data_IF_681063609995
#
_entry.id   IF_681063609995
#
_cell.length_a   1.000
_cell.length_b   1.000
_cell.length_c   1.000
_cell.angle_alpha   90.00
_cell.angle_beta   90.00
_cell.angle_gamma   90.00
#
_symmetry.space_group_name_H-M   'P 1'
#
loop_
_entity.id
_entity.type
_entity.pdbx_description
1 polymer ?
#
# COMPACT_ATOMS: atom_id res chain seq x y z
N UNK A 1 -10.61 19.34 14.90
CA UNK A 1 -11.83 19.46 13.59
C UNK A 1 -11.10 17.89 13.16
N UNK A 2 -12.11 16.83 12.62
CA UNK A 2 -11.36 16.04 12.01
C UNK A 2 -11.73 16.37 10.09
N UNK A 3 -10.88 15.98 9.24
CA UNK A 3 -10.52 16.11 7.58
C UNK A 3 -12.56 15.63 6.93
N UNK A 4 -13.84 15.93 7.96
CA UNK A 4 -14.84 15.34 7.14
C UNK A 4 -14.60 14.35 6.66
N UNK A 5 -15.58 13.77 5.68
CA UNK A 5 -15.99 13.05 4.24
C UNK A 5 -16.53 11.75 4.74
N UNK A 6 -17.18 11.58 6.05
CA UNK A 6 -17.30 9.74 6.32
C UNK A 6 -18.92 10.10 5.80
N UNK A 7 -19.33 8.55 6.28
CA UNK A 7 -19.00 7.81 6.26
C UNK A 7 -17.69 7.18 5.88
N UNK A 8 -16.34 7.16 6.07
CA UNK A 8 -15.51 6.28 5.05
C UNK A 8 -15.04 4.53 5.41
N UNK A 9 -14.38 3.54 4.79
CA UNK A 9 -14.25 2.37 5.07
C UNK A 9 -12.92 2.88 5.95
N UNK A 10 -12.34 1.94 6.55
CA UNK A 10 -10.61 1.94 7.58
C UNK A 10 -9.67 1.93 6.84
N UNK A 11 -9.98 2.35 5.55
CA UNK A 11 -8.55 2.40 4.80
C UNK A 11 -8.07 3.65 4.03
N UNK A 12 -7.11 4.27 3.88
CA UNK A 12 -6.98 5.18 2.97
C UNK A 12 -5.34 5.21 2.07
N UNK A 13 -5.61 5.52 1.03
CA UNK A 13 -4.07 5.01 0.62
C UNK A 13 -4.08 7.10 -0.17
N UNK A 14 -2.63 7.47 0.16
CA UNK A 14 -2.01 8.85 0.35
C UNK A 14 -0.55 9.00 -0.51
N UNK A 15 -0.97 10.09 -1.85
CA UNK A 15 0.50 10.09 -2.25
C UNK A 15 0.71 11.75 -2.30
N UNK A 16 1.98 11.66 -2.24
CA UNK A 16 2.91 12.79 -2.78
C UNK A 16 3.02 12.87 -4.48
N UNK A 17 1.91 14.14 -4.91
CA UNK A 17 2.79 14.43 -6.43
C UNK A 17 4.00 15.21 -6.47
N UNK A 18 4.34 14.90 -7.68
CA UNK A 18 5.64 15.35 -7.91
C UNK A 18 5.55 17.16 -7.82
N UNK A 19 5.22 17.59 -7.57
CA UNK A 19 5.15 19.33 -6.88
C UNK A 19 5.05 19.18 -5.41
N UNK A 20 4.95 18.52 -5.02
CA UNK A 20 5.11 17.99 -3.48
C UNK A 20 3.33 17.91 -3.02
N UNK A 21 2.71 18.36 -3.64
CA UNK A 21 1.12 18.64 -3.22
C UNK A 21 0.72 17.15 -2.38
N UNK A 22 -0.12 16.12 -1.53
CA UNK A 22 -0.93 15.29 -0.99
C UNK A 22 -2.01 15.42 -1.51
N UNK A 23 -2.37 13.79 -1.60
CA UNK A 23 -3.49 13.78 -1.97
C UNK A 23 -3.91 12.30 -1.47
N UNK A 24 -5.29 12.64 -0.43
CA UNK A 24 -5.82 11.50 0.15
C UNK A 24 -6.86 10.36 -0.88
N UNK A 25 -6.94 9.19 -0.77
CA UNK A 25 -8.19 8.77 -1.84
C UNK A 25 -8.55 7.93 -0.46
N UNK A 26 -10.36 7.86 -0.36
CA UNK A 26 -10.67 6.96 0.66
C UNK A 26 -11.71 6.44 -0.18
N UNK A 27 -12.51 5.19 0.35
CA UNK A 27 -13.72 4.44 0.21
C UNK A 27 -14.77 5.14 0.87
N UNK A 28 -16.10 5.71 0.22
CA UNK A 28 -17.52 6.53 1.04
C UNK A 28 -18.18 5.66 1.02
N UNK A 29 -18.44 4.97 2.29
CA UNK A 29 -19.99 4.35 2.46
C UNK A 29 -21.04 5.51 2.08
N UNK A 30 -21.45 5.89 0.67
CA UNK A 30 -22.27 7.02 0.33
C UNK A 30 -24.00 6.88 0.70
N UNK A 31 -24.10 5.90 1.67
CA UNK A 31 -25.65 6.46 2.41
C UNK A 31 -25.63 5.68 3.82
N UNK A 32 -25.60 6.70 4.90
CA UNK A 32 -26.29 6.05 5.69
C UNK A 32 -27.85 7.20 6.52
N UNK A 33 -27.33 8.33 4.96
CA UNK A 33 -29.00 9.24 5.71
C UNK A 33 -28.88 9.73 4.39
N UNK A 34 -30.44 9.90 3.89
CA UNK A 34 -31.13 9.82 2.89
C UNK A 34 -30.46 11.29 1.48
N UNK A 35 -30.29 10.91 0.53
CA UNK A 35 -30.40 11.73 -0.84
C UNK A 35 -29.40 11.04 -1.89
N UNK A 36 -28.84 9.79 -1.69
CA UNK A 36 -28.55 8.96 -2.80
C UNK A 36 -29.18 7.70 -2.57
N UNK A 37 -29.23 6.83 -3.71
CA UNK A 37 -29.63 5.44 -3.51
C UNK A 37 -28.89 4.76 -2.48
N UNK A 38 -29.83 4.05 -1.30
CA UNK A 38 -29.44 3.49 -0.60
C UNK A 38 -28.11 2.48 -0.97
N UNK A 39 -27.29 2.44 -0.15
CA UNK A 39 -26.07 1.38 -0.57
C UNK A 39 -24.52 1.60 -1.44
N UNK A 40 -24.59 2.96 -2.23
CA UNK A 40 -23.64 3.11 -2.64
C UNK A 40 -22.17 3.26 -2.35
N UNK A 41 -21.01 2.74 -2.82
CA UNK A 41 -19.71 3.07 -2.35
C UNK A 41 -19.28 3.74 -3.36
N UNK A 42 -18.21 4.36 -3.08
CA UNK A 42 -17.77 5.48 -4.20
C UNK A 42 -16.52 5.95 -3.52
N UNK A 43 -15.19 6.14 -4.16
CA UNK A 43 -14.18 6.52 -4.15
C UNK A 43 -14.32 8.52 -4.24
N UNK A 44 -13.39 8.65 -2.90
CA UNK A 44 -13.27 10.44 -2.66
C UNK A 44 -11.89 10.49 -2.90
N UNK A 45 -11.88 11.93 -3.00
CA UNK A 45 -10.20 12.06 -3.38
C UNK A 45 -10.38 13.71 -2.00
N UNK A 46 -9.45 14.39 -1.39
CA UNK A 46 -8.87 15.03 -0.65
C UNK A 46 -7.52 15.98 -1.07
N UNK A 47 -7.53 16.69 -1.73
CA UNK A 47 -6.30 17.29 -2.38
C UNK A 47 -5.94 18.35 -1.62
N UNK A 48 -4.46 18.45 -1.71
CA UNK A 48 -3.82 20.10 -1.26
C UNK A 48 -4.05 20.85 -2.39
N UNK A 49 -4.55 22.17 -1.69
CA UNK A 49 -4.23 23.18 -2.92
C UNK A 49 -2.75 23.87 -3.32
N UNK A 50 -1.68 23.47 -2.41
CA UNK A 50 -0.52 23.66 -2.88
C UNK A 50 0.52 22.92 -1.56
N UNK A 51 1.83 22.66 -1.99
CA UNK A 51 2.52 21.83 -1.02
C UNK A 51 2.43 22.33 0.15
N UNK A 52 2.31 21.80 1.49
CA UNK A 52 1.87 22.43 2.92
C UNK A 52 0.88 22.56 2.95
N UNK A 53 0.18 23.06 2.39
CA UNK A 53 -1.26 23.94 2.40
C UNK A 53 -2.39 23.24 2.94
N UNK A 54 -3.54 24.22 2.71
CA UNK A 54 -4.67 23.65 3.25
C UNK A 54 -5.73 22.39 1.82
N UNK A 55 -6.24 21.66 2.66
CA UNK A 55 -6.85 20.95 1.72
C UNK A 55 -8.31 21.24 1.17
N UNK A 56 -8.26 21.30 -0.07
CA UNK A 56 -10.08 21.67 -0.60
C UNK A 56 -10.86 20.46 -0.08
N UNK A 57 -12.17 20.96 0.01
CA UNK A 57 -13.11 19.73 0.27
C UNK A 57 -12.78 18.43 -0.48
N UNK A 58 -13.85 17.37 0.18
CA UNK A 58 -13.69 15.79 -0.15
C UNK A 58 -14.27 16.55 -1.89
N UNK A 59 -13.59 15.48 -2.67
CA UNK A 59 -14.38 15.47 -3.92
C UNK A 59 -14.72 13.73 -4.46
N UNK A 60 -15.94 13.80 -5.44
CA UNK A 60 -16.19 12.47 -5.22
C UNK A 60 -15.65 12.09 -6.77
N UNK A 61 -15.25 11.23 -6.83
CA UNK A 61 -14.73 10.28 -8.18
C UNK A 61 -15.64 9.28 -8.45
N UNK A 62 -16.33 9.22 -7.79
CA UNK A 62 -17.36 8.08 -8.09
C UNK A 62 -17.10 6.46 -8.61
N UNK A 63 -17.51 5.42 -9.01
CA UNK A 63 -17.32 4.11 -8.88
C UNK A 63 -17.14 3.71 -10.49
N UNK A 64 -16.03 2.72 -10.50
CA UNK A 64 -16.09 2.47 -11.71
C UNK A 64 -17.10 0.95 -12.26
N UNK A 65 -17.95 1.13 -11.51
CA UNK A 65 -19.24 0.34 -11.86
C UNK A 65 -20.72 1.54 -12.32
N UNK A 66 -21.43 0.35 -13.14
CA UNK A 66 -22.71 0.97 -13.63
C UNK A 66 -23.66 0.68 -12.52
N UNK A 67 -23.92 -0.08 -12.17
CA UNK A 67 -24.76 0.04 -11.57
C UNK A 67 -24.48 -0.17 -9.64
N UNK A 68 -25.75 -0.28 -8.76
CA UNK A 68 -26.02 -0.26 -7.47
C UNK A 68 -25.10 -1.31 -6.92
N UNK A 69 -25.73 -2.90 -7.05
CA UNK A 69 -25.17 -3.51 -6.67
C UNK A 69 -23.82 -3.97 -6.42
N UNK A 70 -23.28 -3.56 -8.00
CA UNK A 70 -22.06 -3.86 -8.28
C UNK A 70 -20.83 -2.82 -7.28
N UNK A 71 -21.74 -1.29 -7.15
CA UNK A 71 -21.69 -0.44 -6.73
C UNK A 71 -20.85 -0.73 -4.69
N UNK A 72 -21.80 -1.64 -4.59
CA UNK A 72 -21.38 -2.08 -2.90
C UNK A 72 -20.20 -2.96 -3.04
N UNK A 73 -19.56 -3.47 -4.20
CA UNK A 73 -18.56 -4.20 -3.85
C UNK A 73 -17.05 -4.12 -4.26
N UNK A 74 -16.79 -2.62 -4.52
CA UNK A 74 -15.76 -1.92 -4.87
C UNK A 74 -14.65 -2.12 -3.82
N UNK A 75 -13.71 -2.30 -3.82
CA UNK A 75 -12.59 -2.37 -2.94
C UNK A 75 -12.01 -1.17 -2.32
N UNK A 76 -10.75 -0.77 -1.64
CA UNK A 76 -10.24 -0.02 -1.16
C UNK A 76 -9.37 0.64 -2.14
N UNK A 77 -9.06 1.89 -2.28
CA UNK A 77 -8.08 2.56 -3.44
C UNK A 77 -6.91 2.11 -2.84
N UNK A 78 -5.71 1.86 -4.01
CA UNK A 78 -4.58 2.08 -3.68
C UNK A 78 -3.77 3.30 -5.22
N UNK A 79 -3.15 3.86 -5.00
CA UNK A 79 -2.52 5.03 -5.63
C UNK A 79 -1.11 5.03 -5.85
N UNK A 80 -0.58 5.62 -6.45
CA UNK A 80 1.11 6.19 -7.25
C UNK A 80 0.91 7.06 -7.60
N UNK A 81 1.69 8.17 -7.35
CA UNK A 81 2.06 9.41 -8.08
C UNK A 81 3.44 9.53 -8.98
N UNK A 82 3.55 9.40 -10.19
CA UNK A 82 4.43 9.29 -11.33
C UNK A 82 5.21 10.46 -10.94
N UNK A 83 6.90 10.59 -11.58
CA UNK A 83 7.70 11.44 -11.96
C UNK A 83 7.24 12.38 -12.86
N UNK A 84 5.99 12.42 -13.62
CA UNK A 84 5.38 13.07 -15.19
C UNK A 84 4.41 13.83 -14.51
N UNK A 85 4.09 13.79 -13.22
CA UNK A 85 3.14 14.39 -12.26
C UNK A 85 1.70 13.95 -12.49
N UNK A 86 1.81 12.72 -13.08
CA UNK A 86 0.52 11.98 -13.00
C UNK A 86 0.04 10.87 -11.44
N UNK A 87 -1.27 10.97 -10.92
CA UNK A 87 -1.87 9.97 -10.49
C UNK A 87 -2.54 9.04 -10.87
N UNK A 88 -2.05 7.97 -10.65
CA UNK A 88 -3.03 6.47 -11.01
C UNK A 88 -3.53 6.09 -9.67
N UNK A 89 -5.02 6.05 -9.99
CA UNK A 89 -5.85 5.33 -8.48
C UNK A 89 -6.05 4.19 -8.91
N UNK A 90 -5.82 3.17 -8.83
CA UNK A 90 -6.55 1.76 -8.61
C UNK A 90 -7.55 1.38 -8.16
N UNK A 91 -8.50 0.56 -7.94
CA UNK A 91 -9.81 -0.19 -7.40
C UNK A 91 -9.60 -1.50 -7.88
N UNK A 92 -9.90 -2.49 -6.75
CA UNK A 92 -10.65 -3.97 -7.05
C UNK A 92 -12.16 -3.55 -7.59
N UNK A 93 -12.84 -3.95 -8.70
CA UNK A 93 -13.94 -3.89 -8.70
C UNK A 93 -14.93 -5.16 -8.24
N UNK A 94 -16.36 -4.77 -9.07
CA UNK A 94 -17.12 -5.97 -8.11
C UNK A 94 -17.04 -7.49 -8.90
N UNK A 95 -16.49 -7.43 -9.92
CA UNK A 95 -16.25 -8.92 -10.52
C UNK A 95 -14.90 -9.57 -10.32
N UNK A 96 -14.56 -8.65 -9.37
CA UNK A 96 -12.82 -9.27 -8.78
C UNK A 96 -11.76 -8.93 -10.02
N UNK A 97 -12.32 -7.96 -10.82
CA UNK A 97 -10.56 -7.28 -11.44
C UNK A 97 -10.54 -6.07 -11.13
N UNK A 98 -9.37 -5.31 -11.74
CA UNK A 98 -9.05 -4.19 -11.51
C UNK A 98 -9.18 -3.45 -12.66
N UNK A 99 -9.69 -2.11 -11.69
CA UNK A 99 -9.94 -0.53 -12.41
C UNK A 99 -8.96 0.55 -11.91
N UNK A 100 -9.03 1.44 -13.33
CA UNK A 100 -7.69 2.64 -12.54
C UNK A 100 -8.74 4.04 -13.16
N UNK A 101 -8.30 4.77 -12.35
CA UNK A 101 -8.69 6.33 -12.98
C UNK A 101 -7.41 7.30 -12.59
N UNK A 102 -7.26 8.34 -13.56
CA UNK A 102 -6.14 8.64 -13.73
C UNK A 102 -6.29 9.78 -13.64
N UNK A 103 -5.23 10.88 -12.90
CA UNK A 103 -5.26 12.12 -12.95
C UNK A 103 -3.99 12.76 -13.66
N UNK A 104 -4.08 13.81 -14.76
CA UNK A 104 -3.48 13.89 -15.58
C UNK A 104 -2.41 15.12 -15.02
N UNK A 105 -1.71 15.65 -15.48
CA UNK A 105 -0.42 16.48 -14.98
C UNK A 105 -0.97 17.95 -14.65
N UNK A 106 -2.42 17.90 -15.62
CA UNK A 106 -3.00 18.94 -15.44
C UNK A 106 -4.10 19.21 -13.79
N UNK A 107 -3.96 18.16 -13.35
CA UNK A 107 -5.09 18.07 -12.23
C UNK A 107 -6.65 17.33 -12.46
N UNK A 108 -6.57 17.08 -14.01
CA UNK A 108 -7.71 16.56 -14.52
C UNK A 108 -8.12 15.06 -13.92
N UNK A 109 -9.24 14.55 -13.43
CA UNK A 109 -9.50 13.22 -13.72
C UNK A 109 -10.29 12.96 -14.25
N UNK A 110 -9.44 11.66 -15.47
CA UNK A 110 -9.61 11.04 -16.63
C UNK A 110 -10.77 9.96 -15.93
N UNK A 111 -11.36 9.13 -17.33
CA UNK A 111 -12.62 8.53 -16.85
C UNK A 111 -11.84 7.24 -16.09
N UNK A 112 -13.15 5.81 -15.42
CA UNK A 112 -12.17 5.14 -14.84
C UNK A 112 -12.38 4.27 -16.24
N UNK A 113 -11.34 3.18 -16.05
CA UNK A 113 -11.07 2.32 -16.92
C UNK A 113 -10.96 0.83 -16.30
N UNK A 114 -11.10 -0.29 -16.97
CA UNK A 114 -10.96 -1.59 -16.82
C UNK A 114 -9.46 -2.05 -17.20
N UNK A 115 -8.65 -2.56 -16.28
CA UNK A 115 -7.72 -3.30 -17.00
C UNK A 115 -7.38 -5.09 -17.17
N UNK A 116 -8.41 -5.48 -17.61
CA UNK A 116 -8.08 -6.78 -18.11
C UNK A 116 -8.64 -7.66 -16.88
N UNK A 117 -8.20 -8.98 -16.91
CA UNK A 117 -8.72 -9.70 -16.28
C UNK A 117 -7.59 -10.27 -15.18
N UNK A 118 -7.69 -10.92 -13.97
CA UNK A 118 -7.03 -11.40 -13.02
C UNK A 118 -8.32 -11.75 -11.71
N UNK A 119 -8.79 -12.91 -11.11
CA UNK A 119 -9.74 -12.89 -10.03
C UNK A 119 -8.81 -12.75 -8.84
N UNK A 120 -8.83 -11.05 -8.39
CA UNK A 120 -8.31 -10.49 -7.29
C UNK A 120 -9.50 -10.22 -5.70
N UNK A 121 -8.35 -10.41 -4.76
CA UNK A 121 -8.99 -10.16 -3.55
C UNK A 121 -8.96 -8.55 -3.33
N UNK A 122 -9.21 -7.95 -2.28
CA UNK A 122 -8.99 -6.25 -1.90
C UNK A 122 -7.22 -6.43 -1.27
N UNK A 123 -7.09 -5.65 -1.09
CA UNK A 123 -5.54 -5.50 -0.54
C UNK A 123 -4.01 -5.12 -1.59
N UNK A 124 -4.55 -4.01 -2.70
CA UNK A 124 -3.91 -3.79 -3.44
C UNK A 124 -2.39 -2.96 -3.29
N UNK A 125 -1.69 -3.46 -3.86
CA UNK A 125 0.10 -2.45 -3.55
C UNK A 125 0.67 -1.93 -4.64
N UNK A 126 0.37 -0.67 -5.12
CA UNK A 126 0.79 0.69 -5.86
C UNK A 126 2.05 0.85 -5.96
N UNK A 127 3.06 1.10 -6.89
CA UNK A 127 4.51 1.31 -6.46
C UNK A 127 4.99 1.38 -7.17
N UNK A 128 6.36 1.99 -7.96
CA UNK A 128 6.95 2.48 -9.09
C UNK A 128 8.50 1.51 -8.80
N UNK A 129 8.73 1.09 -10.31
CA UNK A 129 10.05 0.49 -9.91
C UNK A 129 11.45 2.06 -10.07
N UNK A 130 12.23 1.38 -10.41
CA UNK A 130 13.60 2.59 -10.20
C UNK A 130 13.57 3.28 -11.83
N UNK A 131 12.98 2.76 -12.77
CA UNK A 131 12.74 3.52 -13.76
C UNK A 131 11.54 4.23 -13.97
N UNK A 132 10.66 4.65 -12.86
CA UNK A 132 9.58 5.32 -12.67
C UNK A 132 8.12 4.74 -13.49
N UNK A 133 8.23 3.32 -13.66
CA UNK A 133 7.06 2.66 -14.48
C UNK A 133 6.23 2.40 -13.29
N UNK A 134 4.75 2.36 -13.08
CA UNK A 134 4.01 1.64 -12.39
C UNK A 134 3.41 0.08 -12.26
N UNK A 135 3.93 -0.34 -10.97
CA UNK A 135 3.34 -1.74 -10.76
C UNK A 135 1.80 -1.66 -10.08
N UNK A 136 1.19 -2.45 -10.16
CA UNK A 136 0.31 -2.85 -9.12
C UNK A 136 0.31 -4.45 -8.95
N UNK A 137 0.30 -4.89 -7.65
CA UNK A 137 -0.22 -6.27 -7.40
C UNK A 137 -0.81 -6.48 -6.54
N UNK A 138 -1.57 -7.30 -6.37
CA UNK A 138 -3.03 -7.88 -6.18
C UNK A 138 -3.04 -9.48 -5.59
N UNK A 139 -3.61 -10.07 -4.60
CA UNK A 139 -3.57 -11.19 -3.98
C UNK A 139 -4.76 -11.74 -4.33
N UNK A 140 -4.29 -12.73 -5.45
CA UNK A 140 -5.62 -13.49 -5.63
C UNK A 140 -5.97 -14.76 -5.10
N UNK A 141 -7.20 -15.14 -5.74
CA UNK A 141 -7.49 -16.90 -5.19
C UNK A 141 -6.44 -17.89 -5.35
N UNK A 142 -5.37 -18.06 -6.57
CA UNK A 142 -4.29 -18.60 -7.11
C UNK A 142 -3.56 -18.35 -7.38
N UNK A 143 -2.91 -17.10 -7.35
CA UNK A 143 -1.85 -16.62 -7.06
C UNK A 143 -1.13 -15.13 -7.17
N UNK A 144 -0.34 -14.18 -7.36
CA UNK A 144 -0.31 -12.89 -7.21
C UNK A 144 -0.49 -12.34 -8.78
N UNK A 145 -1.51 -11.57 -8.99
CA UNK A 145 -1.48 -10.97 -10.13
C UNK A 145 -0.96 -9.31 -10.40
N UNK A 146 -0.15 -9.16 -11.23
CA UNK A 146 0.47 -8.46 -11.35
C UNK A 146 -0.12 -7.58 -12.69
N UNK A 147 -0.32 -5.82 -12.83
CA UNK A 147 -0.36 -4.94 -13.57
C UNK A 147 1.28 -4.31 -14.25
N UNK A 148 1.68 -3.48 -14.61
CA UNK A 148 2.59 -2.97 -15.19
C UNK A 148 2.47 -2.05 -16.56
N UNK A 149 3.39 -0.95 -16.38
CA UNK A 149 3.51 -0.04 -17.34
C UNK A 149 4.70 -1.14 -18.49
N UNK A 150 5.01 -0.73 -19.63
CA UNK A 150 5.89 -1.77 -20.23
C UNK A 150 7.18 -0.49 -20.15
N UNK A 151 6.69 0.40 -20.57
CA UNK A 151 7.81 2.02 -20.51
C UNK A 151 6.97 3.29 -19.63
N UNK A 152 7.97 3.82 -19.29
CA UNK A 152 7.35 5.02 -18.58
C UNK A 152 6.63 6.07 -19.08
N UNK A 153 6.06 5.92 -18.99
CA UNK A 153 4.63 6.74 -20.00
C UNK A 153 3.18 6.36 -20.02
N UNK A 154 3.56 4.90 -19.96
CA UNK A 154 2.91 4.20 -20.58
C UNK A 154 1.35 4.07 -20.26
N UNK A 155 0.35 2.83 -20.52
CA UNK A 155 -0.76 2.12 -20.30
C UNK A 155 -0.52 1.12 -19.32
N UNK A 156 -0.98 0.75 -18.11
CA UNK A 156 -0.96 -0.04 -17.06
C UNK A 156 -1.80 -1.49 -17.29
N UNK A 157 -1.13 -2.69 -18.10
CA UNK A 157 -1.48 -3.59 -18.45
C UNK A 157 -1.12 -5.40 -18.10
N UNK A 158 -1.84 -6.04 -17.35
CA UNK A 158 -1.67 -7.27 -17.19
C UNK A 158 -0.74 -7.86 -17.53
N UNK A 159 -0.16 -8.29 -16.64
CA UNK A 159 1.54 -8.98 -16.84
C UNK A 159 1.11 -10.96 -17.12
N UNK A 160 1.72 -11.69 -17.22
CA UNK A 160 1.40 -13.07 -17.56
C UNK A 160 1.79 -13.57 -15.90
N UNK A 161 0.70 -14.59 -15.78
CA UNK A 161 0.87 -15.21 -14.36
C UNK A 161 2.24 -15.32 -13.23
N UNK A 162 2.34 -14.59 -12.60
CA UNK A 162 3.50 -14.70 -11.50
C UNK A 162 4.56 -16.22 -11.07
N UNK A 163 3.09 -17.29 -11.12
CA UNK A 163 3.87 -18.46 -10.98
C UNK A 163 3.96 -18.68 -9.61
N UNK A 164 3.51 -17.41 -8.70
CA UNK A 164 3.69 -16.86 -7.37
C UNK A 164 3.20 -18.16 -6.27
N UNK A 165 3.55 -18.37 -5.11
CA UNK A 165 3.02 -19.34 -4.64
C UNK A 165 1.33 -18.51 -3.64
N UNK A 166 0.32 -19.27 -3.58
CA UNK A 166 -1.02 -18.50 -3.19
C UNK A 166 -1.02 -17.55 -1.95
N UNK A 167 -1.03 -16.14 -1.73
CA UNK A 167 -1.08 -15.11 -0.73
C UNK A 167 -2.25 -16.01 0.17
N UNK A 168 -2.00 -15.35 1.58
CA UNK A 168 -2.92 -15.61 2.36
C UNK A 168 -4.23 -14.98 2.56
N UNK A 169 -4.25 -13.84 2.02
CA UNK A 169 -5.25 -12.45 1.32
C UNK A 169 -5.31 -11.30 1.94
N UNK A 170 -4.18 -11.16 2.76
CA UNK A 170 -3.95 -10.06 3.40
C UNK A 170 -3.32 -8.73 2.00
N UNK A 171 -3.18 -7.62 2.49
CA UNK A 171 -2.20 -6.57 1.40
C UNK A 171 -0.84 -7.40 1.42
N UNK A 172 -0.28 -6.90 0.18
CA UNK A 172 1.38 -7.45 0.16
C UNK A 172 2.22 -6.86 0.10
N UNK A 173 3.39 -6.88 0.82
CA UNK A 173 4.06 -5.63 0.89
C UNK A 173 5.07 -6.09 -0.35
N UNK A 174 5.53 -5.36 -0.89
CA UNK A 174 6.03 -4.73 -2.61
C UNK A 174 7.32 -3.46 -2.26
N UNK A 175 8.16 -3.95 -2.73
CA UNK A 175 9.60 -3.19 -2.46
C UNK A 175 10.88 -3.27 -3.54
N UNK A 176 10.91 -2.34 -4.52
CA UNK A 176 12.22 -3.04 -5.51
C UNK A 176 13.97 -2.46 -4.64
N UNK A 177 14.40 -3.71 -4.59
CA UNK A 177 15.45 -4.21 -3.78
C UNK A 177 16.60 -3.52 -4.04
N UNK A 178 17.88 -3.17 -3.28
CA UNK A 178 18.45 -2.52 -3.40
C UNK A 178 18.87 -3.01 -5.33
N UNK A 179 18.95 -4.07 -5.45
CA UNK A 179 19.55 -4.53 -7.09
C UNK A 179 18.64 -4.19 -8.45
N UNK A 180 17.82 -3.60 -7.73
CA UNK A 180 16.50 -2.91 -8.66
C UNK A 180 15.16 -3.94 -9.21
N UNK A 181 15.51 -5.35 -8.70
CA UNK A 181 14.62 -6.48 -9.00
C UNK A 181 12.97 -5.72 -7.77
N UNK A 182 11.83 -6.39 -8.15
CA UNK A 182 10.57 -6.15 -7.37
C UNK A 182 10.34 -7.02 -6.69
N UNK A 183 10.48 -6.70 -5.41
CA UNK A 183 10.36 -7.97 -4.55
C UNK A 183 8.93 -7.68 -3.86
N UNK A 184 8.53 -8.79 -3.50
CA UNK A 184 6.77 -9.18 -2.97
C UNK A 184 7.61 -10.04 -1.45
N UNK A 185 6.52 -9.29 -0.74
CA UNK A 185 6.78 -9.92 0.69
C UNK A 185 5.73 -10.60 1.52
N UNK A 186 4.48 -11.42 1.70
CA UNK A 186 3.78 -12.25 2.13
C UNK A 186 3.57 -13.36 2.53
N UNK A 187 2.64 -13.31 3.73
CA UNK A 187 2.48 -15.06 4.14
C UNK A 187 1.68 -15.73 3.18
N UNK A 188 1.97 -16.89 2.61
CA UNK A 188 0.58 -17.95 2.40
C UNK A 188 -0.53 -18.43 3.36
N UNK A 189 -1.10 -19.06 2.92
CA UNK A 189 -2.49 -19.44 3.65
C UNK A 189 -1.86 -20.40 5.07
N UNK A 190 -2.70 -19.89 5.96
CA UNK A 190 -2.36 -20.76 7.42
C UNK A 190 -0.59 -20.18 7.76
N UNK A 191 0.28 -19.92 7.25
CA UNK A 191 1.69 -19.35 7.53
C UNK A 191 1.54 -18.20 8.26
N UNK A 192 2.31 -18.54 9.49
CA UNK A 192 3.10 -17.45 10.46
C UNK A 192 4.34 -16.26 10.23
N UNK A 193 5.24 -17.50 9.27
CA UNK A 193 6.37 -16.51 8.47
C UNK A 193 6.02 -16.31 7.38
N UNK A 194 6.39 -15.10 6.94
CA UNK A 194 6.31 -14.73 5.32
C UNK A 194 6.98 -14.73 4.84
N UNK A 195 7.35 -15.60 2.98
CA UNK A 195 8.76 -15.25 2.73
C UNK A 195 8.56 -14.06 1.66
N UNK A 196 9.82 -14.02 1.53
CA UNK A 196 10.21 -13.01 0.17
C UNK A 196 10.50 -13.11 -1.03
N UNK A 197 9.84 -13.16 -2.01
CA UNK A 197 9.73 -13.66 -3.29
C UNK A 197 10.16 -12.68 -4.39
N UNK A 198 11.55 -12.75 -5.05
CA UNK A 198 12.40 -11.67 -5.82
C UNK A 198 12.63 -13.05 -6.50
N UNK A 199 14.25 -12.87 -7.48
CA UNK A 199 14.67 -13.95 -8.32
C UNK A 199 14.68 -15.33 -7.50
N UNK A 200 14.43 -15.27 -6.26
CA UNK A 200 14.43 -16.36 -5.68
C UNK A 200 13.77 -16.05 -4.19
N UNK A 201 12.74 -17.69 -3.64
CA UNK A 201 12.22 -17.41 -2.38
C UNK A 201 12.50 -17.83 -1.35
N UNK A 202 13.03 -16.90 -0.23
CA UNK A 202 13.48 -17.19 0.94
C UNK A 202 12.51 -16.94 2.07
N UNK A 203 12.30 -17.33 2.81
CA UNK A 203 11.41 -17.45 4.36
C UNK A 203 12.04 -16.50 4.80
N UNK A 204 11.17 -15.82 5.48
CA UNK A 204 11.86 -14.29 6.66
C UNK A 204 12.20 -15.17 7.98
N UNK A 205 13.00 -15.52 8.56
CA UNK A 205 13.24 -16.06 9.43
C UNK A 205 12.77 -15.10 11.00
N UNK A 206 12.36 -15.42 11.91
CA UNK A 206 11.83 -14.90 13.22
C UNK A 206 11.05 -13.74 12.96
N UNK A 207 10.67 -13.47 11.54
CA UNK A 207 9.23 -12.16 11.53
C UNK A 207 7.99 -12.96 11.42
N UNK A 208 7.83 -13.96 12.21
CA UNK A 208 6.45 -14.40 12.63
C UNK A 208 4.91 -13.53 12.90
N UNK A 209 3.96 -14.02 13.11
CA UNK A 209 2.34 -13.33 12.91
C UNK A 209 1.60 -12.90 12.36
N UNK A 210 1.01 -11.72 12.34
CA UNK A 210 -0.21 -12.19 10.88
C UNK A 210 -0.66 -10.46 10.47
N UNK A 211 -1.48 -10.28 9.89
CA UNK A 211 -1.96 -9.37 8.72
C UNK A 211 -0.78 -8.66 8.01
N UNK A 212 -1.67 -7.18 7.51
CA UNK A 212 -0.59 -6.84 6.09
C UNK A 212 0.72 -6.73 6.48
N UNK A 213 1.94 -6.58 6.01
CA UNK A 213 3.30 -6.62 6.00
C UNK A 213 3.75 -5.57 5.19
N UNK A 214 4.09 -4.52 5.48
CA UNK A 214 5.04 -3.48 4.89
C UNK A 214 6.30 -3.20 4.19
N UNK A 215 6.59 -3.22 3.19
CA UNK A 215 8.14 -3.30 3.07
C UNK A 215 8.16 -2.38 2.33
N UNK A 216 9.49 -1.70 2.61
CA UNK A 216 10.50 -0.77 2.07
C UNK A 216 12.02 -0.82 1.65
N UNK A 217 12.63 -0.31 0.78
CA UNK A 217 14.24 -0.04 0.65
C UNK A 217 14.60 0.87 1.53
N UNK A 218 15.87 0.59 2.01
CA UNK A 218 16.11 2.04 2.98
C UNK A 218 17.62 1.41 3.21
N UNK A 219 18.03 3.19 3.69
CA UNK A 219 19.09 2.99 3.66
C UNK A 219 19.81 2.11 5.34
N UNK A 220 20.77 0.90 5.19
CA UNK A 220 21.14 -0.18 6.40
C UNK A 220 21.53 1.36 7.42
N UNK A 221 21.25 0.92 8.64
CA UNK A 221 21.61 1.68 9.69
C UNK A 221 23.02 1.61 10.19
N UNK A 222 23.42 0.54 10.17
CA UNK A 222 24.44 -0.28 10.77
C UNK A 222 25.90 -0.08 10.12
N UNK A 223 25.53 0.22 8.47
CA UNK A 223 26.98 0.65 7.72
C UNK A 223 27.68 1.72 7.75
N UNK A 224 29.30 1.69 7.17
CA UNK A 224 29.88 2.77 6.62
C UNK A 224 29.52 3.03 5.51
N UNK A 225 29.22 2.70 4.78
CA UNK A 225 28.82 2.46 3.28
C UNK A 225 27.22 2.69 3.60
N UNK A 226 26.31 3.63 2.42
CA UNK A 226 25.08 3.86 1.77
C UNK A 226 24.68 2.30 1.32
N UNK A 227 24.67 1.46 2.28
CA UNK A 227 24.16 0.07 1.38
C UNK A 227 22.89 0.20 1.56
N UNK A 228 21.85 -0.41 0.86
CA UNK A 228 20.60 -0.09 0.82
C UNK A 228 19.46 -1.43 1.30
N UNK A 229 19.04 -1.56 1.78
CA UNK A 229 18.12 -3.24 2.82
C UNK A 229 16.79 -3.37 2.48
N UNK A 230 16.05 -3.91 2.56
CA UNK A 230 14.50 -4.55 2.75
C UNK A 230 14.37 -3.87 4.32
N UNK A 231 12.94 -3.07 4.61
CA UNK A 231 12.69 -3.04 5.52
C UNK A 231 11.67 -3.62 5.79
N UNK A 232 11.38 -4.48 6.67
CA UNK A 232 9.52 -4.89 6.73
C UNK A 232 8.89 -4.78 8.31
N UNK A 233 8.16 -4.29 8.18
CA UNK A 233 6.68 -3.57 9.11
C UNK A 233 5.96 -4.48 9.32
N UNK A 234 5.16 -5.26 10.30
CA UNK A 234 3.83 -5.59 10.82
C UNK A 234 3.50 -6.05 11.74
N UNK A 235 2.13 -7.00 12.25
CA UNK A 235 2.43 -7.32 13.71
C UNK A 235 3.47 -8.74 13.74
N UNK A 236 3.22 -8.96 15.41
CA UNK A 236 3.79 -10.49 15.84
C UNK A 236 2.78 -11.00 16.11
N UNK A 237 2.89 -12.34 16.44
CA UNK A 237 2.07 -13.46 17.36
C UNK A 237 1.31 -12.86 18.45
N UNK A 238 1.71 -11.75 19.61
CA UNK A 238 0.95 -11.02 20.43
C UNK A 238 0.14 -9.95 19.68
N UNK A 239 0.42 -9.77 18.45
CA UNK A 239 -0.49 -8.49 18.27
C UNK A 239 0.45 -7.58 17.82
N UNK A 240 1.73 -7.15 18.78
CA UNK A 240 3.04 -6.24 18.88
C UNK A 240 3.22 -5.31 17.54
N UNK A 241 3.78 -4.42 17.30
CA UNK A 241 4.30 -4.16 15.87
C UNK A 241 5.83 -4.45 16.03
N UNK A 242 6.32 -4.65 14.77
CA UNK A 242 7.51 -5.26 14.78
C UNK A 242 8.16 -4.56 13.81
N UNK A 243 9.56 -4.30 13.54
CA UNK A 243 10.26 -4.15 12.31
C UNK A 243 11.92 -4.71 12.05
N UNK A 244 12.09 -5.41 10.71
CA UNK A 244 13.29 -6.18 10.79
C UNK A 244 13.89 -5.39 9.48
N UNK A 245 15.16 -5.32 9.66
CA UNK A 245 16.06 -4.56 8.60
C UNK A 245 16.76 -6.18 8.23
N UNK A 246 16.34 -6.08 6.23
CA UNK A 246 17.13 -7.02 5.96
C UNK A 246 16.53 -8.24 6.30
N UNK A 247 16.46 -9.26 5.62
CA UNK A 247 16.01 -10.89 5.00
C UNK A 247 16.60 -12.01 5.14
N UNK A 248 18.35 -11.64 5.59
CA UNK A 248 18.80 -12.36 5.71
C UNK A 248 19.23 -13.48 6.87
N UNK A 249 19.86 -14.88 6.84
CA UNK A 249 19.26 -15.78 8.18
C UNK A 249 19.54 -15.02 9.28
N UNK A 250 20.65 -13.53 9.61
CA UNK A 250 20.76 -13.37 10.69
C UNK A 250 20.08 -12.13 11.34
N UNK A 251 19.07 -12.12 10.18
CA UNK A 251 18.10 -10.42 10.45
C UNK A 251 17.39 -10.83 11.98
N UNK A 252 17.15 -10.24 12.66
CA UNK A 252 16.33 -10.37 13.87
C UNK A 252 15.04 -8.99 13.62
N UNK A 253 13.80 -9.30 14.31
CA UNK A 253 13.03 -8.29 14.32
C UNK A 253 13.63 -7.26 15.61
N UNK A 254 13.32 -6.15 15.78
CA UNK A 254 13.12 -5.15 16.70
C UNK A 254 11.72 -5.07 16.86
N UNK A 255 11.97 -4.62 18.43
CA UNK A 255 9.98 -4.73 18.95
C UNK A 255 10.22 -3.47 19.36
N UNK A 256 9.01 -2.75 19.39
CA UNK A 256 8.72 -1.57 20.22
C UNK A 256 9.43 -1.43 22.10
N UNK A 257 9.92 -0.72 22.42
CA UNK A 257 9.85 -0.35 23.88
C UNK A 257 8.87 -0.53 24.69
N UNK A 258 7.63 0.06 24.46
CA UNK A 258 6.61 -0.03 24.98
C UNK A 258 5.36 -1.17 24.52
N UNK A 259 5.78 -2.07 23.96
CA UNK A 259 4.98 -3.16 23.16
C UNK A 259 3.77 -2.47 23.00
N UNK A 260 3.78 -1.54 21.79
CA UNK A 260 2.99 -0.76 21.13
C UNK A 260 2.06 -1.61 20.16
N UNK A 261 0.33 -1.52 20.10
CA UNK A 261 -0.07 -2.56 19.49
C UNK A 261 -1.10 -2.01 18.90
N UNK A 262 -0.62 -1.95 17.25
CA UNK A 262 -1.42 -1.09 15.97
C UNK A 262 -2.77 -1.61 16.30
N UNK A 263 -3.62 -0.97 15.95
CA UNK A 263 -5.18 -1.00 15.44
C UNK A 263 -5.12 -0.94 13.61
N UNK A 264 -5.30 -2.08 13.10
CA UNK A 264 -4.98 -2.24 11.62
C UNK A 264 -3.47 -2.26 11.61
N UNK A 265 -3.30 -2.12 10.36
CA UNK A 265 -1.72 -2.24 9.75
C UNK A 265 -1.19 -0.81 9.88
N UNK A 266 0.09 -1.19 10.88
CA UNK A 266 1.14 0.08 10.95
C UNK A 266 1.53 0.47 9.62
N UNK A 267 1.70 1.98 9.88
CA UNK A 267 2.34 2.85 8.94
C UNK A 267 3.55 2.60 8.87
N UNK A 268 4.62 2.47 7.78
CA UNK A 268 5.89 3.06 7.55
C UNK A 268 6.16 4.00 6.60
N UNK A 269 6.72 5.08 7.25
CA UNK A 269 7.33 5.81 6.64
C UNK A 269 9.00 6.15 6.75
N UNK A 270 9.84 6.08 5.46
CA UNK A 270 10.90 6.02 5.18
C UNK A 270 11.43 7.72 4.54
N UNK A 271 11.84 8.01 5.24
CA UNK A 271 12.86 9.71 4.58
C UNK A 271 14.16 9.42 4.29
N UNK A 272 14.62 9.93 3.51
CA UNK A 272 15.86 9.65 2.59
C UNK A 272 16.81 9.84 3.83
N UNK A 273 17.65 8.42 3.81
CA UNK A 273 18.69 8.82 5.22
C UNK A 273 18.68 8.06 6.46
N UNK A 274 19.35 8.15 7.46
CA UNK A 274 20.06 6.75 8.44
C UNK A 274 18.83 6.88 9.36
N UNK A 275 18.26 8.12 9.89
CA UNK A 275 17.41 7.97 10.75
C UNK A 275 16.12 8.21 10.52
N UNK A 276 15.56 8.45 9.47
CA UNK A 276 14.32 9.22 8.56
C UNK A 276 13.04 8.05 8.63
N UNK A 277 13.45 6.45 9.18
CA UNK A 277 12.39 5.71 9.41
C UNK A 277 11.65 5.94 11.03
N UNK A 278 10.08 6.08 10.30
CA UNK A 278 9.20 6.21 11.59
C UNK A 278 7.86 4.87 11.47
N UNK A 279 8.17 4.62 12.30
CA UNK A 279 6.84 3.60 12.37
C UNK A 279 5.59 4.19 12.87
N UNK A 280 4.02 4.55 12.41
CA UNK A 280 3.31 5.24 12.89
C UNK A 280 2.17 4.42 13.05
N UNK A 281 1.59 4.36 13.95
CA UNK A 281 0.02 3.38 14.19
C UNK A 281 -0.84 4.38 15.53
N UNK A 282 -1.61 3.58 15.39
CA UNK A 282 -3.07 4.15 16.56
C UNK A 282 -3.42 2.68 17.40
N UNK A 283 -3.54 3.21 18.53
CA UNK A 283 -3.40 2.04 20.03
C UNK A 283 -4.98 1.81 19.70
N UNK A 284 -5.24 0.94 20.44
CA UNK A 284 -6.33 0.38 21.02
C UNK A 284 -7.36 1.53 21.43
N UNK A 285 -7.06 2.65 22.43
CA UNK A 285 -7.51 3.40 22.60
C UNK A 285 -7.82 4.48 21.98
N UNK A 286 -7.31 4.71 20.71
CA UNK A 286 -7.56 5.56 19.88
C UNK A 286 -6.43 6.59 19.56
N UNK A 287 -5.31 6.40 20.64
CA UNK A 287 -4.33 7.35 20.33
C UNK A 287 -3.55 7.31 19.44
N UNK A 288 -2.98 8.15 18.60
CA UNK A 288 -1.79 8.41 17.23
C UNK A 288 -0.32 7.59 18.31
N UNK A 289 0.32 6.80 18.17
CA UNK A 289 1.58 6.73 18.50
C UNK A 289 2.46 6.90 17.34
N UNK A 290 4.10 7.04 17.49
CA UNK A 290 4.85 6.82 16.50
C UNK A 290 6.62 6.59 17.43
N UNK A 291 6.98 5.65 16.13
CA UNK A 291 7.86 4.55 16.76
C UNK A 291 9.13 5.21 15.84
N UNK A 292 10.44 5.22 16.45
CA UNK A 292 11.63 5.28 15.52
C UNK A 292 12.59 4.10 15.88
N UNK A 293 12.30 3.04 15.01
CA UNK A 293 13.07 2.10 15.31
C UNK A 293 14.73 2.61 15.14
N UNK A 294 15.80 2.19 15.74
CA UNK A 294 16.75 2.02 15.96
C UNK A 294 17.28 0.69 15.99
N UNK A 295 18.31 0.24 14.86
CA UNK A 295 18.99 -0.64 15.21
C UNK A 295 20.21 -0.43 15.94
N UNK A 296 19.95 -1.52 18.02
CA UNK A 296 21.14 -1.28 18.29
C UNK A 296 22.44 -1.90 18.17
N UNK A 297 23.24 -1.41 18.16
CA UNK A 297 24.34 -1.96 18.14
C UNK A 297 24.92 -3.18 18.30
N UNK A 298 24.31 -3.70 18.79
CA UNK A 298 24.68 -5.32 19.29
C UNK A 298 22.82 -5.99 18.88
N UNK A 299 23.40 -7.01 17.58
CA UNK A 299 22.12 -8.06 17.55
C UNK A 299 23.71 -8.69 16.35
#
# INVERSE_FOLDING_TARGET
>A
LGLGGGPLAPALAAVRDSAGRQTLFALRFAALGGRGTAGLREIVALEQRRPDGPFRPWTGLGTPETDTEHGRRVGCPAAVATPDGRVHLFVRTADKGLATRVRDASGRWGPWQRLGDGEIQDGLTALLDAEGRVHVLAPGRDTVHHWAQEWDGGPVTPRPPSGLPRPGGDQLGAAVAPDGTLTLVYRAPAATVPAVHGETSLTVRHFEGYGAIAAHTVTEPSGRRETRTLLLVGRDLSGEVQVQYGTGPNARPLRSPGHLIPVGAPALLAEGGRQGVRVVGMAPDAIPWIWRPRPTSRA
#
